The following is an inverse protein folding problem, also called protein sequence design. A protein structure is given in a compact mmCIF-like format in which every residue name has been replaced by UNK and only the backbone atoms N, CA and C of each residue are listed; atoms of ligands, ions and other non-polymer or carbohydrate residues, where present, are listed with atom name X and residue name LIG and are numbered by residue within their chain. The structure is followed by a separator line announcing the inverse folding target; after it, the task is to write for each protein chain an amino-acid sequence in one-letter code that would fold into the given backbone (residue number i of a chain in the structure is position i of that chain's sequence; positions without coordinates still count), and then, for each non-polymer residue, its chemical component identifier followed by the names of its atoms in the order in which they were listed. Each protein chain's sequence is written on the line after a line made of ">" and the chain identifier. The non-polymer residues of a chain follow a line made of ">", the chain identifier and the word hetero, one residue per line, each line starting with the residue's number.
data_IF_918561128065
#
_entry.id   IF_918561128065
#
_cell.length_a   1.000
_cell.length_b   1.000
_cell.length_c   1.000
_cell.angle_alpha   90.00
_cell.angle_beta   90.00
_cell.angle_gamma   90.00
#
_symmetry.space_group_name_H-M   'P 1'
#
loop_
_entity.id
_entity.type
_entity.pdbx_description
1 polymer ?
#
# COMPACT_ATOMS: atom_id res chain seq x y z
N UNK A 1 -10.15 -30.50 -1.27
CA UNK A 1 -8.90 -30.06 -1.35
C UNK A 1 -7.88 -30.54 0.66
N UNK A 2 -6.86 -30.46 0.43
CA UNK A 2 -6.51 -30.74 1.68
C UNK A 2 -6.42 -29.55 2.13
N UNK A 3 -6.66 -28.09 2.17
CA UNK A 3 -7.08 -26.98 2.49
C UNK A 3 -8.64 -26.88 3.32
N UNK A 4 -8.61 -26.75 4.48
CA UNK A 4 -10.29 -26.05 4.85
C UNK A 4 -10.20 -24.70 4.69
N UNK A 5 -11.25 -23.98 4.10
CA UNK A 5 -11.56 -22.29 4.09
C UNK A 5 -12.23 -22.69 5.24
N UNK A 6 -11.84 -20.96 6.01
CA UNK A 6 -12.30 -20.56 7.38
C UNK A 6 -13.02 -19.43 6.89
N UNK A 7 -12.27 -18.39 7.50
CA UNK A 7 -12.70 -16.96 6.96
C UNK A 7 -11.80 -16.45 5.80
N UNK A 8 -12.58 -15.29 4.93
CA UNK A 8 -12.63 -14.49 4.08
C UNK A 8 -11.60 -13.30 4.94
N UNK A 9 -10.20 -13.46 4.20
CA UNK A 9 -9.36 -11.98 4.62
C UNK A 9 -9.90 -10.97 4.12
N UNK A 10 -9.62 -10.80 2.93
CA UNK A 10 -10.23 -9.85 2.05
C UNK A 10 -10.48 -10.56 0.17
N UNK A 11 -10.85 -9.04 -0.57
CA UNK A 11 -10.67 -8.85 -2.21
C UNK A 11 -9.39 -7.94 -2.27
N UNK A 12 -8.60 -8.61 -3.01
CA UNK A 12 -7.25 -7.96 -3.83
C UNK A 12 -8.40 -7.72 -5.37
N UNK A 13 -7.21 -6.86 -6.31
CA UNK A 13 -7.17 -6.92 -7.47
C UNK A 13 -7.19 -8.12 -8.26
N UNK A 14 -6.16 -9.05 -7.80
CA UNK A 14 -6.21 -10.41 -8.25
C UNK A 14 -6.92 -11.71 -7.95
N UNK A 15 -7.84 -11.34 -7.09
CA UNK A 15 -9.19 -12.41 -6.71
C UNK A 15 -9.15 -12.33 -4.52
N UNK A 16 -10.16 -13.49 -4.40
CA UNK A 16 -10.35 -13.24 -2.79
C UNK A 16 -9.39 -13.87 -2.01
N UNK A 17 -9.16 -13.40 -0.95
CA UNK A 17 -8.09 -13.88 0.25
C UNK A 17 -8.83 -14.98 0.80
N UNK A 18 -8.60 -16.06 1.12
CA UNK A 18 -9.24 -16.87 2.62
C UNK A 18 -8.00 -17.10 3.68
N UNK A 19 -8.26 -16.98 4.84
CA UNK A 19 -7.47 -17.82 5.84
C UNK A 19 -8.25 -19.86 5.30
N UNK A 20 -7.16 -20.16 5.35
CA UNK A 20 -7.46 -21.57 5.55
C UNK A 20 -6.39 -22.43 6.68
N UNK A 21 -6.93 -23.63 6.84
CA UNK A 21 -6.16 -24.55 7.29
C UNK A 21 -5.77 -25.74 6.84
N UNK A 22 -4.50 -25.45 6.42
CA UNK A 22 -3.55 -27.05 5.96
C UNK A 22 -3.63 -28.22 6.77
N UNK A 23 -4.73 -29.12 6.16
CA UNK A 23 -4.83 -30.28 6.84
C UNK A 23 -4.13 -31.48 6.54
N UNK A 24 -2.72 -31.22 5.75
CA UNK A 24 -1.60 -32.14 6.15
C UNK A 24 -1.05 -31.93 7.21
N UNK A 25 -0.47 -30.66 7.61
CA UNK A 25 0.40 -30.08 8.64
C UNK A 25 -0.40 -29.56 9.69
N UNK A 26 -1.68 -29.42 9.68
CA UNK A 26 -2.32 -28.75 10.69
C UNK A 26 -1.88 -27.39 10.96
N UNK A 27 -1.59 -26.88 9.77
CA UNK A 27 -0.97 -24.96 10.04
C UNK A 27 -2.26 -23.83 9.26
N UNK A 28 -2.15 -22.85 9.83
CA UNK A 28 -2.74 -21.95 9.46
C UNK A 28 -2.18 -20.68 7.88
N UNK A 29 -2.84 -20.72 6.64
CA UNK A 29 -2.22 -20.69 5.94
C UNK A 29 -3.32 -19.67 5.31
N UNK A 30 -2.75 -18.86 3.98
CA UNK A 30 -3.56 -17.55 3.17
C UNK A 30 -3.55 -18.27 1.99
N UNK A 31 -5.05 -18.66 1.92
CA UNK A 31 -5.42 -19.12 0.29
C UNK A 31 -5.57 -17.86 -0.67
N UNK A 32 -4.76 -17.84 -1.68
CA UNK A 32 -5.00 -16.12 -2.36
C UNK A 32 -5.28 -16.87 -3.91
N UNK A 33 -6.38 -16.94 -4.73
CA UNK A 33 -7.55 -17.56 -5.40
C UNK A 33 -6.11 -16.63 -6.80
N UNK A 34 -5.90 -17.48 -7.92
CA UNK A 34 -5.47 -16.87 -8.73
C UNK A 34 -5.96 -16.37 -10.37
N UNK A 35 -6.57 -15.19 -10.47
CA UNK A 35 -7.55 -14.78 -11.38
C UNK A 35 -6.85 -15.43 -12.60
N UNK A 36 -7.81 -16.95 -13.06
CA UNK A 36 -7.51 -16.96 -14.62
C UNK A 36 -8.44 -16.19 -15.68
N UNK A 37 -7.57 -15.27 -16.56
CA UNK A 37 -7.94 -14.46 -17.62
C UNK A 37 -9.37 -15.07 -18.57
N UNK A 38 -10.67 -14.53 -18.74
CA UNK A 38 -11.35 -15.50 -20.05
C UNK A 38 -11.00 -16.02 -20.62
N UNK A 39 -10.12 -15.13 -21.26
CA UNK A 39 -9.23 -15.81 -22.82
C UNK A 39 -8.45 -16.98 -22.45
N UNK A 40 -7.78 -17.48 -21.20
CA UNK A 40 -7.03 -18.30 -20.80
C UNK A 40 -7.98 -19.36 -20.39
N UNK A 41 -8.84 -19.24 -20.47
CA UNK A 41 -9.91 -20.72 -19.43
C UNK A 41 -9.95 -21.70 -21.16
N UNK A 42 -9.51 -22.91 -20.07
CA UNK A 42 -9.73 -24.13 -20.99
C UNK A 42 -8.64 -24.26 -21.58
N UNK A 43 -7.52 -23.40 -21.26
CA UNK A 43 -6.08 -23.68 -22.12
C UNK A 43 -5.35 -23.71 -20.63
N UNK A 44 -6.18 -24.14 -19.61
CA UNK A 44 -5.05 -23.97 -17.70
C UNK A 44 -4.49 -23.01 -17.69
N UNK A 45 -3.25 -23.01 -16.71
CA UNK A 45 -2.95 -21.68 -16.49
C UNK A 45 -1.35 -21.28 -17.16
N UNK A 46 -1.81 -20.15 -17.55
CA UNK A 46 -1.18 -19.09 -18.23
C UNK A 46 0.58 -19.12 -17.76
N UNK A 47 1.49 -19.14 -19.00
CA UNK A 47 2.69 -19.69 -18.63
C UNK A 47 3.68 -18.68 -18.00
N UNK A 48 2.84 -16.94 -17.92
CA UNK A 48 3.25 -16.42 -17.58
C UNK A 48 3.04 -16.38 -16.31
N UNK A 49 1.51 -16.42 -15.41
CA UNK A 49 1.58 -16.71 -14.10
C UNK A 49 2.26 -17.81 -13.40
N UNK A 50 2.49 -18.95 -14.08
CA UNK A 50 3.39 -19.85 -13.56
C UNK A 50 4.34 -19.37 -13.57
N UNK A 51 4.94 -18.67 -13.82
CA UNK A 51 7.07 -18.34 -14.04
C UNK A 51 6.56 -17.11 -13.18
N UNK A 52 6.05 -16.25 -12.76
CA UNK A 52 5.88 -15.25 -11.76
C UNK A 52 5.58 -16.25 -10.53
N UNK A 53 4.78 -16.94 -10.21
CA UNK A 53 4.60 -18.00 -9.41
C UNK A 53 5.94 -18.44 -8.82
N UNK A 54 6.33 -18.99 -10.04
CA UNK A 54 7.94 -19.75 -9.53
C UNK A 54 8.93 -18.77 -9.45
N UNK A 55 8.86 -17.11 -9.76
CA UNK A 55 9.66 -16.53 -8.89
C UNK A 55 9.52 -16.25 -7.48
N UNK A 56 7.83 -15.67 -7.13
CA UNK A 56 7.72 -15.79 -5.77
C UNK A 56 7.78 -16.71 -4.99
N UNK A 57 7.71 -18.04 -5.90
CA UNK A 57 8.53 -19.41 -4.70
C UNK A 57 9.65 -19.37 -4.35
N UNK A 58 10.69 -18.59 -5.44
CA UNK A 58 11.89 -18.44 -5.23
C UNK A 58 12.60 -17.78 -3.69
N UNK A 59 11.46 -16.68 -3.59
CA UNK A 59 11.96 -15.84 -2.90
C UNK A 59 11.97 -16.09 -0.91
N UNK A 60 12.99 -15.77 -0.36
CA UNK A 60 13.01 -15.81 0.73
C UNK A 60 13.79 -15.71 1.51
N UNK A 61 12.84 -14.69 2.45
CA UNK A 61 13.32 -13.19 3.37
C UNK A 61 12.32 -13.15 4.18
N UNK A 62 12.55 -12.64 5.59
CA UNK A 62 11.75 -12.65 6.86
C UNK A 62 11.09 -11.41 6.50
N UNK A 63 11.08 -10.62 5.58
CA UNK A 63 10.01 -9.71 4.76
C UNK A 63 9.58 -9.56 4.18
N UNK A 64 9.37 -10.49 3.41
CA UNK A 64 8.60 -10.79 2.13
C UNK A 64 8.05 -12.31 2.16
N UNK A 65 6.25 -11.76 1.79
CA UNK A 65 5.47 -13.34 2.37
C UNK A 65 5.92 -14.63 1.67
N UNK A 66 6.06 -15.23 2.34
CA UNK A 66 6.49 -16.73 1.55
C UNK A 66 5.48 -17.66 0.63
N UNK A 67 5.74 -17.76 -0.21
CA UNK A 67 4.44 -18.87 -1.17
C UNK A 67 5.15 -20.31 -0.79
N UNK A 68 4.16 -20.64 -0.08
CA UNK A 68 4.24 -22.20 0.24
C UNK A 68 4.22 -23.53 -0.86
N UNK A 69 2.96 -23.37 -1.38
CA UNK A 69 2.86 -24.15 -2.33
C UNK A 69 2.02 -23.38 -3.18
N UNK A 70 0.93 -24.30 -4.60
CA UNK A 70 0.01 -23.93 -5.39
C UNK A 70 -0.97 -25.73 -5.05
N UNK A 71 -2.16 -24.92 -4.97
CA UNK A 71 -3.15 -25.41 -5.04
C UNK A 71 -3.95 -25.43 -6.10
N UNK A 72 -4.61 -26.58 -6.82
CA UNK A 72 -5.55 -27.12 -7.52
C UNK A 72 -6.74 -27.01 -7.00
N UNK A 73 -8.12 -26.86 -7.24
CA UNK A 73 -9.34 -27.17 -7.14
C UNK A 73 -9.79 -28.60 -7.63
N UNK A 74 -10.13 -29.73 -7.01
CA UNK A 74 -10.46 -31.51 -7.12
C UNK A 74 -11.86 -30.81 -8.54
N UNK A 75 -12.58 -30.12 -7.77
CA UNK A 75 -13.73 -29.78 -8.82
C UNK A 75 -13.78 -29.02 -9.99
N UNK A 76 -12.83 -28.52 -10.06
CA UNK A 76 -12.88 -27.37 -11.34
C UNK A 76 -11.05 -26.61 -11.02
N UNK A 77 -10.21 -27.37 -12.46
CA UNK A 77 -9.37 -27.43 -12.74
C UNK A 77 -8.40 -25.81 -12.83
N UNK A 78 -9.68 -25.28 -13.90
CA UNK A 78 -9.22 -23.74 -14.01
C UNK A 78 -8.88 -22.49 -12.16
N UNK A 79 -9.63 -23.58 -11.47
CA UNK A 79 -9.46 -22.48 -9.93
C UNK A 79 -7.68 -22.89 -9.19
N UNK A 80 -7.17 -22.06 -9.56
CA UNK A 80 -5.96 -21.69 -8.93
C UNK A 80 -5.65 -21.06 -7.50
N UNK A 81 -4.45 -21.74 -6.33
CA UNK A 81 -4.73 -20.82 -5.33
C UNK A 81 -3.31 -20.86 -4.71
N UNK A 82 -3.06 -19.62 -4.70
CA UNK A 82 -1.27 -19.48 -4.21
C UNK A 82 -1.57 -20.11 -2.57
N UNK A 83 -0.66 -20.80 -2.31
CA UNK A 83 -0.87 -21.31 -0.98
C UNK A 83 -0.12 -20.02 0.22
N UNK A 84 -0.27 -19.04 0.97
CA UNK A 84 1.10 -18.15 1.36
C UNK A 84 1.09 -18.56 2.86
N UNK A 85 2.04 -17.68 3.30
CA UNK A 85 2.29 -17.69 4.57
C UNK A 85 1.25 -16.98 5.50
N UNK A 86 0.70 -16.99 6.86
CA UNK A 86 -0.44 -16.24 7.22
C UNK A 86 0.39 -15.45 7.43
N UNK A 87 -0.27 -14.12 7.70
CA UNK A 87 0.01 -12.68 8.67
C UNK A 87 -1.50 -12.58 8.80
N UNK A 88 -1.50 -12.30 10.36
CA UNK A 88 -2.35 -11.74 11.15
C UNK A 88 -3.32 -10.32 10.45
N UNK A 89 -2.42 -9.37 10.59
CA UNK A 89 -3.02 -7.96 10.18
C UNK A 89 -2.21 -7.25 9.05
N UNK A 90 -2.99 -6.27 8.35
CA UNK A 90 -2.54 -5.32 7.16
C UNK A 90 -2.71 -4.05 7.89
N UNK A 91 -1.07 -3.24 7.76
CA UNK A 91 -1.15 -2.01 8.10
C UNK A 91 -2.24 -0.83 7.80
N UNK A 92 -2.88 -1.15 6.94
CA UNK A 92 -4.45 -0.10 6.41
C UNK A 92 -5.30 -0.43 7.79
N UNK A 93 -5.29 -1.70 7.82
CA UNK A 93 -6.74 -2.01 8.77
C UNK A 93 -5.80 -1.79 10.57
N UNK A 94 -5.09 -1.76 10.37
CA UNK A 94 -4.56 -1.32 12.00
C UNK A 94 -4.45 0.13 12.23
N UNK A 95 -4.62 1.02 11.36
CA UNK A 95 -4.29 2.37 10.91
C UNK A 95 -6.17 2.80 11.42
N UNK A 96 -6.33 2.54 10.26
CA UNK A 96 -7.95 2.87 9.89
C UNK A 96 -8.86 2.43 11.31
N UNK A 97 -9.35 0.71 11.41
CA UNK A 97 -10.08 0.54 12.36
C UNK A 97 -9.82 0.40 13.87
N UNK A 98 -8.32 0.17 13.77
CA UNK A 98 -7.87 -0.22 15.43
C UNK A 98 -7.35 0.83 15.76
N UNK A 99 -7.34 1.92 15.08
CA UNK A 99 -7.17 3.18 15.58
C UNK A 99 -5.79 3.58 15.87
N UNK A 100 -4.47 2.50 15.47
CA UNK A 100 -3.64 2.30 16.27
C UNK A 100 -2.80 3.39 15.91
N UNK A 101 -1.58 4.06 16.89
CA UNK A 101 -0.64 4.77 16.77
C UNK A 101 0.79 4.27 17.16
N UNK A 102 1.55 4.09 16.18
CA UNK A 102 2.73 3.47 16.44
C UNK A 102 3.65 4.71 16.94
N UNK A 103 4.69 4.37 17.98
CA UNK A 103 5.56 5.19 18.66
C UNK A 103 6.51 5.57 17.41
N UNK A 104 7.56 6.07 17.78
CA UNK A 104 8.46 6.60 16.84
C UNK A 104 9.54 5.53 16.74
N UNK A 105 9.89 4.62 17.58
CA UNK A 105 10.67 3.47 17.39
C UNK A 105 10.15 2.18 17.04
N UNK A 106 8.63 2.34 17.07
CA UNK A 106 8.19 1.21 16.44
C UNK A 106 7.73 1.31 14.73
N UNK A 107 8.06 2.71 14.21
CA UNK A 107 7.59 3.36 13.02
C UNK A 107 9.20 2.78 12.49
N UNK A 108 9.95 3.41 13.11
CA UNK A 108 11.92 3.03 12.70
C UNK A 108 11.90 1.53 12.27
N UNK A 109 11.28 0.92 13.37
CA UNK A 109 11.51 -0.32 13.07
C UNK A 109 10.66 -1.10 12.09
N UNK A 110 8.85 -0.48 11.54
CA UNK A 110 8.75 -1.26 10.59
C UNK A 110 9.03 -0.35 9.46
N UNK A 111 9.83 0.58 9.17
CA UNK A 111 10.75 1.20 8.19
C UNK A 111 12.04 0.26 7.94
N UNK A 112 12.36 0.49 8.90
CA UNK A 112 13.69 -0.48 8.49
C UNK A 112 13.22 -1.95 7.92
N UNK A 113 12.40 -3.02 8.50
CA UNK A 113 11.91 -3.69 7.74
C UNK A 113 11.32 -3.91 6.52
N UNK A 114 10.62 -2.73 6.16
CA UNK A 114 10.34 -2.58 4.88
C UNK A 114 11.23 -2.33 3.93
N UNK A 115 12.06 -1.74 4.84
CA UNK A 115 13.50 -1.37 3.37
C UNK A 115 14.48 -2.64 3.20
N UNK A 116 14.55 -3.38 4.55
CA UNK A 116 15.28 -4.66 4.13
C UNK A 116 14.65 -5.63 3.14
N UNK A 117 13.29 -5.13 2.99
CA UNK A 117 12.44 -6.43 2.28
C UNK A 117 12.55 -5.71 0.44
N UNK A 118 12.19 -4.57 0.58
CA UNK A 118 12.81 -3.78 -0.88
C UNK A 118 14.40 -3.72 -1.32
N UNK A 119 15.25 -3.93 -0.11
CA UNK A 119 16.46 -4.11 -0.97
C UNK A 119 16.59 -5.37 -1.47
N UNK A 120 16.10 -6.76 -0.17
CA UNK A 120 16.44 -7.96 -1.23
C UNK A 120 15.52 -8.04 -2.11
N UNK A 121 14.25 -7.91 -2.58
CA UNK A 121 14.06 -7.31 -4.16
C UNK A 121 14.70 -6.67 -5.12
N UNK A 122 15.17 -5.30 -4.59
CA UNK A 122 15.43 -4.96 -5.49
C UNK A 122 16.92 -5.67 -6.32
N UNK A 123 17.74 -6.49 -5.23
CA UNK A 123 18.77 -7.31 -5.54
C UNK A 123 18.60 -8.30 -6.51
N UNK A 124 17.39 -8.69 -6.25
CA UNK A 124 16.81 -9.78 -7.58
C UNK A 124 16.34 -9.23 -8.43
N UNK A 125 16.46 -7.91 -9.02
CA UNK A 125 16.00 -7.80 -10.13
C UNK A 125 14.31 -7.02 -10.04
N UNK A 126 13.61 -7.55 -8.85
CA UNK A 126 12.29 -7.03 -8.50
C UNK A 126 11.76 -5.98 -8.14
N UNK A 127 10.46 -5.22 -9.04
CA UNK A 127 10.16 -3.85 -8.47
C UNK A 127 9.11 -4.31 -8.14
N UNK A 128 8.39 -3.99 -6.60
CA UNK A 128 6.97 -4.47 -6.39
C UNK A 128 5.93 -3.55 -7.26
N UNK A 129 6.06 -2.62 -7.22
CA UNK A 129 4.82 -1.65 -8.31
C UNK A 129 3.88 -0.98 -7.36
N UNK A 130 3.43 -1.77 -6.25
CA UNK A 130 2.08 -2.21 -5.43
C UNK A 130 2.43 -2.11 -4.29
N UNK A 131 3.44 -1.17 -3.58
CA UNK A 131 3.65 -0.79 -2.32
C UNK A 131 2.46 0.38 -1.42
N UNK A 132 1.82 -0.08 -0.91
CA UNK A 132 0.77 0.46 -0.27
C UNK A 132 0.23 -0.60 1.85
N UNK A 133 -0.36 0.16 2.21
CA UNK A 133 -0.30 -0.09 3.65
C UNK A 133 -1.38 -1.47 3.17
N UNK A 134 -2.38 -1.92 3.23
CA UNK A 134 -2.86 -2.69 2.59
C UNK A 134 -2.66 -3.69 2.30
N UNK A 135 -0.72 -3.83 1.76
CA UNK A 135 -0.11 -5.00 1.31
C UNK A 135 1.25 -5.11 2.19
N UNK A 136 1.24 -4.50 3.46
CA UNK A 136 1.78 -4.15 4.15
C UNK A 136 1.57 -5.85 5.39
N UNK A 137 1.39 -6.34 5.49
CA UNK A 137 1.04 -7.53 6.63
C UNK A 137 1.97 -7.44 7.72
N UNK A 138 1.75 -7.90 8.90
CA UNK A 138 2.30 -7.64 10.50
C UNK A 138 2.17 -9.21 10.70
N UNK A 139 2.71 -9.74 11.26
CA UNK A 139 2.73 -10.61 12.24
C UNK A 139 2.70 -10.86 13.49
N UNK A 140 2.28 -11.38 14.52
CA UNK A 140 2.06 -11.33 15.80
C UNK A 140 3.24 -10.95 16.71
N UNK A 141 4.47 -11.46 16.00
CA UNK A 141 5.06 -11.29 16.41
C UNK A 141 6.27 -9.55 15.90
N UNK A 142 5.49 -9.03 15.52
CA UNK A 142 5.77 -7.72 14.83
C UNK A 142 7.38 -7.67 13.72
N UNK A 143 6.73 -8.64 13.24
CA UNK A 143 7.51 -9.27 11.43
C UNK A 143 6.44 -8.51 10.30
N UNK A 144 6.93 -7.57 9.94
CA UNK A 144 6.59 -6.70 8.96
C UNK A 144 6.82 -7.72 7.31
N UNK A 145 5.62 -7.76 6.37
CA UNK A 145 5.74 -8.92 5.61
C UNK A 145 5.46 -7.96 4.17
N UNK A 146 5.90 -7.86 3.36
CA UNK A 146 5.55 -7.62 2.09
C UNK A 146 4.85 -8.58 1.28
N UNK A 147 3.46 -8.32 0.70
CA UNK A 147 2.39 -9.40 0.22
C UNK A 147 1.74 -8.36 -1.00
N UNK A 148 1.57 -9.12 -1.96
CA UNK A 148 0.82 -8.95 -3.40
C UNK A 148 1.92 -8.37 -4.11
N UNK A 149 2.68 -9.12 -4.48
CA UNK A 149 3.82 -8.48 -5.94
C UNK A 149 2.76 -8.70 -7.07
N UNK A 150 2.80 -7.24 -7.49
CA UNK A 150 1.76 -7.11 -8.62
C UNK A 150 1.99 -8.31 -10.09
N UNK A 151 1.42 -9.68 -9.61
CA UNK A 151 1.66 -10.51 -10.67
C UNK A 151 1.41 -9.94 -12.38
N UNK A 152 2.69 -9.92 -12.82
CA UNK A 152 3.69 -9.03 -14.24
C UNK A 152 2.61 -7.93 -14.85
N UNK A 153 2.24 -7.46 -15.05
CA UNK A 153 1.59 -6.11 -15.61
C UNK A 153 2.88 -5.66 -16.43
N UNK A 154 3.01 -5.87 -17.30
CA UNK A 154 3.65 -5.14 -18.68
C UNK A 154 2.15 -4.33 -18.09
N UNK A 155 2.28 -3.13 -17.98
CA UNK A 155 2.02 -1.71 -18.17
C UNK A 155 0.88 -1.72 -18.97
N UNK A 156 -0.21 -2.37 -19.00
CA UNK A 156 -0.87 -2.23 -20.43
C UNK A 156 -1.79 -0.99 -20.47
N UNK A 157 -1.54 -0.45 -20.93
CA UNK A 157 -2.14 1.23 -21.13
C UNK A 157 -3.98 1.26 -21.43
N UNK A 158 -4.38 -0.09 -20.69
CA UNK A 158 -5.89 0.40 -20.53
C UNK A 158 -6.34 1.00 -19.43
N UNK A 159 -7.08 1.67 -19.82
CA UNK A 159 -7.67 2.62 -18.59
C UNK A 159 -8.57 1.61 -17.71
N UNK A 160 -8.00 1.40 -16.33
CA UNK A 160 -8.53 0.77 -15.27
C UNK A 160 -9.32 1.74 -15.26
N UNK A 161 -11.26 1.51 -14.95
CA UNK A 161 -12.11 2.01 -14.41
C UNK A 161 -11.79 2.99 -13.38
N UNK A 162 -11.83 4.25 -13.27
CA UNK A 162 -11.66 5.61 -12.15
C UNK A 162 -12.73 4.86 -11.28
N UNK A 163 -11.59 4.79 -10.18
CA UNK A 163 -12.31 4.33 -9.06
C UNK A 163 -11.77 3.32 -8.34
N UNK A 164 -10.74 2.58 -9.03
CA UNK A 164 -11.01 1.14 -8.57
C UNK A 164 -9.19 0.85 -8.05
N UNK A 165 -8.14 1.63 -8.32
CA UNK A 165 -6.89 1.85 -8.01
C UNK A 165 -6.27 3.42 -7.24
N UNK A 166 -5.97 2.88 -6.23
CA UNK A 166 -4.90 3.42 -5.25
C UNK A 166 -4.18 4.66 -6.08
N UNK A 167 -4.21 5.87 -6.07
CA UNK A 167 -2.86 6.13 -6.51
C UNK A 167 -2.38 6.99 -5.55
N UNK A 168 -2.53 6.74 -4.26
CA UNK A 168 -1.96 7.85 -3.08
C UNK A 168 -0.27 7.66 -2.90
N UNK A 169 0.09 6.09 -3.48
CA UNK A 169 1.76 5.75 -3.51
C UNK A 169 2.14 5.85 -4.89
N UNK A 170 1.90 5.90 -5.63
CA UNK A 170 2.37 6.39 -6.97
C UNK A 170 3.29 8.05 -6.84
N UNK A 171 4.69 7.13 -7.50
CA UNK A 171 5.51 8.41 -7.96
C UNK A 171 5.21 9.36 -9.35
N UNK A 172 5.73 10.13 -9.03
CA UNK A 172 5.69 11.23 -10.00
C UNK A 172 5.92 10.79 -11.25
N UNK A 173 7.17 10.26 -11.48
CA UNK A 173 7.30 9.98 -13.12
C UNK A 173 6.40 8.59 -13.41
N UNK A 174 5.44 7.88 -12.95
CA UNK A 174 4.17 6.86 -13.22
C UNK A 174 2.80 8.15 -12.80
N UNK A 175 3.02 8.96 -12.49
CA UNK A 175 1.83 10.05 -13.05
C UNK A 175 2.36 9.98 -14.61
N UNK A 176 3.65 10.76 -14.87
CA UNK A 176 3.68 11.75 -16.04
C UNK A 176 3.70 10.75 -17.01
N UNK A 177 3.51 9.31 -16.56
CA UNK A 177 3.34 8.20 -17.78
C UNK A 177 4.74 7.57 -18.19
N UNK A 178 5.96 7.55 -17.66
CA UNK A 178 7.28 6.92 -18.05
C UNK A 178 7.34 5.89 -18.15
N UNK A 179 7.39 5.40 -19.34
CA UNK A 179 7.52 4.17 -19.87
C UNK A 179 8.85 3.08 -19.57
N UNK A 180 9.94 4.13 -18.79
CA UNK A 180 10.90 3.53 -17.97
C UNK A 180 11.07 3.95 -16.99
N UNK A 181 11.04 2.82 -15.57
CA UNK A 181 11.29 3.26 -14.42
C UNK A 181 11.94 2.35 -13.98
N UNK A 182 12.36 2.81 -12.55
CA UNK A 182 13.22 1.78 -11.77
C UNK A 182 13.11 1.58 -10.79
N UNK A 183 13.72 0.56 -9.44
CA UNK A 183 13.06 0.60 -8.07
C UNK A 183 12.90 1.46 -7.55
N UNK A 184 13.06 2.42 -7.95
CA UNK A 184 12.86 4.58 -7.52
C UNK A 184 11.13 4.63 -6.79
N UNK A 185 10.36 3.89 -7.54
CA UNK A 185 9.22 3.82 -7.63
C UNK A 185 8.97 3.39 -6.49
N UNK A 186 9.18 2.13 -5.81
CA UNK A 186 9.23 1.55 -4.66
C UNK A 186 9.62 2.35 -3.51
N UNK A 187 11.03 3.11 -3.62
CA UNK A 187 11.12 3.84 -2.91
C UNK A 187 10.51 5.47 -2.07
N UNK A 188 9.59 5.83 -3.25
CA UNK A 188 8.74 6.45 -3.69
C UNK A 188 7.99 6.46 -2.57
N UNK A 189 7.31 5.02 -3.02
CA UNK A 189 5.64 4.65 -2.11
C UNK A 189 6.83 4.05 -0.25
N UNK A 190 7.71 3.49 -0.18
CA UNK A 190 8.25 3.95 0.85
C UNK A 190 7.95 5.04 1.56
N UNK A 191 8.55 5.80 1.25
CA UNK A 191 8.28 7.47 1.32
C UNK A 191 7.07 8.10 2.12
N UNK A 192 5.72 7.65 1.21
CA UNK A 192 4.18 7.84 1.71
C UNK A 192 4.21 7.17 2.71
N UNK A 193 4.37 5.51 2.54
CA UNK A 193 3.70 4.98 3.85
C UNK A 193 4.74 5.47 5.46
N UNK A 194 5.99 6.22 5.36
CA UNK A 194 6.44 6.91 6.00
C UNK A 194 5.85 7.75 6.88
N UNK A 195 5.67 8.81 5.78
CA UNK A 195 4.53 9.98 6.22
C UNK A 195 3.64 9.71 7.17
N UNK A 196 2.81 8.48 5.88
CA UNK A 196 1.50 8.02 6.59
C UNK A 196 1.39 7.35 8.35
N UNK A 197 2.63 6.66 8.44
CA UNK A 197 2.86 6.24 9.86
C UNK A 197 3.25 6.87 10.92
N UNK A 198 3.63 8.30 10.38
CA UNK A 198 3.87 9.42 11.42
C UNK A 198 2.87 10.17 11.31
N UNK A 199 1.67 10.49 10.57
CA UNK A 199 1.05 11.54 10.75
C UNK A 199 -0.58 10.35 10.88
N UNK A 200 -0.31 9.05 10.72
CA UNK A 200 -1.58 8.02 11.07
C UNK A 200 -2.65 8.54 10.19
N UNK A 201 -2.59 9.21 9.04
CA UNK A 201 -3.28 9.47 8.09
C UNK A 201 -2.94 9.47 6.62
N UNK A 202 -3.27 8.84 5.34
CA UNK A 202 -2.54 9.01 4.28
C UNK A 202 -2.18 10.51 3.78
N UNK A 203 -0.68 9.85 3.77
CA UNK A 203 0.14 11.48 3.08
C UNK A 203 -0.17 12.70 1.85
N UNK A 204 -0.45 11.52 0.93
CA UNK A 204 -1.65 12.40 -0.86
C UNK A 204 -2.14 11.21 -0.99
N UNK A 205 -3.68 11.45 -0.38
CA UNK A 205 -5.03 11.00 -0.93
C UNK A 205 -5.37 11.42 -2.25
N UNK A 206 -4.72 11.46 -3.32
CA UNK A 206 -5.51 11.69 -4.48
C UNK A 206 -6.46 10.91 -4.87
N UNK A 207 -8.07 11.16 -5.55
CA UNK A 207 -8.81 9.83 -6.00
C UNK A 207 -8.02 9.65 -7.58
N UNK A 208 -7.52 10.57 -7.83
CA UNK A 208 -7.33 11.18 -9.93
C UNK A 208 -5.99 11.21 -9.85
N UNK A 209 -4.71 10.90 -10.84
CA UNK A 209 -3.39 11.44 -11.40
C UNK A 209 -3.72 12.74 -11.16
N UNK A 210 -4.22 13.65 -12.02
CA UNK A 210 -4.37 14.54 -11.76
C UNK A 210 -4.05 15.67 -10.57
N UNK A 211 -5.19 14.71 -9.07
CA UNK A 211 -5.39 15.21 -8.33
C UNK A 211 -3.80 14.72 -7.00
N UNK A 212 -3.51 13.71 -7.74
CA UNK A 212 -2.54 13.14 -6.60
C UNK A 212 -1.50 14.28 -6.97
N UNK A 213 -1.11 14.72 -8.31
CA UNK A 213 -0.10 15.34 -8.89
C UNK A 213 -0.04 16.71 -8.33
N UNK A 214 -0.82 17.27 -8.15
CA UNK A 214 -1.91 18.27 -7.35
C UNK A 214 -1.19 18.41 -5.94
N UNK A 215 -1.59 17.53 -5.15
CA UNK A 215 -1.52 17.26 -3.83
C UNK A 215 0.44 16.74 -3.54
N UNK A 216 1.18 16.16 -4.83
CA UNK A 216 2.23 16.05 -4.56
C UNK A 216 2.85 17.70 -4.90
N UNK A 217 2.79 18.25 -5.62
CA UNK A 217 2.82 19.86 -5.98
C UNK A 217 2.93 20.75 -4.37
N UNK A 218 1.72 20.11 -4.00
CA UNK A 218 1.33 21.44 -3.21
C UNK A 218 2.38 21.20 -1.37
N UNK A 219 2.52 19.67 -1.49
CA UNK A 219 3.67 19.52 -0.67
C UNK A 219 4.79 19.48 -0.77
N UNK A 220 5.29 19.31 -1.75
CA UNK A 220 6.90 19.16 -2.18
C UNK A 220 7.80 20.61 -2.80
N UNK A 221 6.23 21.55 -3.06
CA UNK A 221 6.80 22.54 -4.36
C UNK A 221 6.57 21.97 -5.54
N UNK A 222 6.24 23.11 -6.31
CA UNK A 222 6.32 22.55 -8.26
C UNK A 222 7.59 22.10 -8.54
N UNK A 223 7.40 21.01 -9.30
CA UNK A 223 9.14 20.95 -9.64
C UNK A 223 9.84 21.61 -10.93
N UNK A 224 10.57 21.88 -11.01
CA UNK A 224 11.66 22.71 -11.78
C UNK A 224 12.03 22.08 -12.39
N UNK A 225 13.08 22.34 -14.16
CA UNK A 225 14.15 21.65 -14.96
C UNK A 225 15.98 21.59 -13.67
N UNK A 226 15.48 22.66 -12.67
CA UNK A 226 16.85 22.47 -11.73
C UNK A 226 16.33 21.00 -11.11
N UNK A 227 15.55 20.79 -10.69
CA UNK A 227 14.49 19.97 -9.45
C UNK A 227 14.67 18.37 -10.26
N UNK A 228 14.19 18.44 -11.18
CA UNK A 228 13.99 17.17 -12.10
C UNK A 228 14.23 17.49 -13.64
N UNK A 229 15.42 17.91 -13.87
CA UNK A 229 15.64 17.69 -15.28
C UNK A 229 15.28 17.05 -16.60
N UNK A 230 14.78 15.96 -16.69
CA UNK A 230 14.36 15.18 -17.21
C UNK A 230 12.90 15.00 -17.32
N UNK A 231 12.16 15.58 -16.88
CA UNK A 231 10.65 15.70 -16.35
C UNK A 231 9.79 16.20 -17.78
N UNK A 232 10.40 17.33 -18.81
CA UNK A 232 10.13 17.83 -19.93
C UNK A 232 9.80 16.63 -20.82
N UNK A 233 10.52 15.38 -20.91
CA UNK A 233 10.81 14.28 -21.92
C UNK A 233 9.54 13.34 -21.19
N UNK A 234 8.86 13.47 -20.24
CA UNK A 234 8.20 12.03 -19.77
C UNK A 234 7.03 12.96 -21.08
N UNK A 235 5.93 11.89 -21.46
CA UNK A 235 5.07 11.69 -22.07
C UNK A 235 3.64 12.77 -21.60
N UNK A 236 3.35 12.70 -20.17
CA UNK A 236 2.57 14.21 -19.20
C UNK A 236 1.74 13.25 -18.33
N UNK A 237 0.77 14.03 -17.99
CA UNK A 237 -0.49 13.23 -17.10
C UNK A 237 -1.23 13.02 -18.62
N UNK A 238 -2.09 12.20 -18.46
CA UNK A 238 -3.35 11.17 -19.12
C UNK A 238 -4.24 12.25 -19.07
N UNK A 239 -4.92 12.78 -20.29
CA UNK A 239 -6.49 13.02 -19.49
C UNK A 239 -7.37 12.13 -19.58
N UNK A 240 -8.60 12.33 -19.79
CA UNK A 240 -9.81 11.29 -19.87
C UNK A 240 -9.92 10.59 -20.91
N UNK A 241 -9.46 10.72 -21.83
CA UNK A 241 -8.80 9.53 -23.06
C UNK A 241 -7.84 8.83 -23.20
N UNK A 242 -7.13 9.50 -22.15
CA UNK A 242 -5.42 8.86 -22.17
C UNK A 242 -4.00 9.03 -22.76
N UNK A 243 -4.85 10.48 -23.51
CA UNK A 243 -3.73 11.20 -24.24
C UNK A 243 -3.05 11.88 -22.95
N UNK A 244 -1.63 11.74 -23.31
CA UNK A 244 -0.57 13.01 -22.64
C UNK A 244 -0.86 14.28 -22.71
N UNK A 245 -0.67 14.93 -21.53
CA UNK A 245 -1.43 16.28 -21.24
C UNK A 245 0.03 17.30 -20.66
N UNK A 246 0.63 18.27 -21.12
CA UNK A 246 1.47 18.70 -19.99
C UNK A 246 1.35 18.66 -18.68
N UNK A 247 2.03 18.54 -17.14
CA UNK A 247 1.67 18.54 -16.02
C UNK A 247 1.05 19.72 -15.63
N UNK A 248 0.37 20.25 -15.52
CA UNK A 248 -0.55 21.35 -14.78
C UNK A 248 0.36 22.16 -13.87
N UNK A 249 0.76 23.87 -13.73
CA UNK A 249 1.39 24.22 -12.79
C UNK A 249 -0.28 25.00 -11.90
N UNK A 250 -0.36 23.91 -10.83
CA UNK A 250 -1.19 25.03 -10.19
C UNK A 250 -0.88 26.50 -9.78
N UNK A 251 -2.16 27.01 -10.31
CA UNK A 251 -1.92 28.44 -9.98
C UNK A 251 -2.28 28.86 -8.69
N UNK A 252 -2.36 28.05 -7.66
CA UNK A 252 -3.53 28.57 -6.01
C UNK A 252 -1.82 27.84 -5.48
N UNK A 253 -1.13 27.17 -5.73
CA UNK A 253 0.01 26.30 -4.35
C UNK A 253 1.01 28.07 -4.44
N UNK A 254 0.47 28.61 -3.60
CA UNK A 254 1.81 30.17 -3.33
C UNK A 254 3.13 29.13 -2.68
N UNK A 255 4.14 29.10 -3.64
CA UNK A 255 5.63 29.12 -3.55
C UNK A 255 5.90 27.56 -4.19
N UNK A 256 7.39 27.71 -4.17
CA UNK A 256 8.02 27.05 -4.80
C UNK A 256 8.92 26.57 -3.36
N UNK A 257 8.37 26.23 -2.01
CA UNK A 257 8.41 25.96 -1.03
C UNK A 257 8.05 24.26 -0.60
N UNK A 258 8.95 23.61 -0.22
CA UNK A 258 8.65 22.42 0.39
C UNK A 258 8.21 22.53 1.59
N UNK A 259 6.62 21.93 1.83
CA UNK A 259 5.93 21.89 2.89
C UNK A 259 6.06 21.02 3.75
N UNK A 260 6.78 19.94 3.83
CA UNK A 260 6.87 18.69 4.54
C UNK A 260 7.28 19.04 5.85
N UNK A 261 8.30 19.48 6.25
CA UNK A 261 8.54 20.02 7.46
C UNK A 261 7.43 20.40 7.94
N UNK A 262 6.45 21.63 7.57
CA UNK A 262 5.24 21.53 8.31
C UNK A 262 4.37 20.76 8.15
N UNK A 263 4.32 20.11 7.13
CA UNK A 263 3.36 18.84 7.16
C UNK A 263 4.09 17.65 8.62
N UNK A 264 5.02 17.72 8.89
CA UNK A 264 5.54 16.93 9.74
C UNK A 264 6.18 17.10 10.63
N UNK A 265 5.42 18.61 11.45
CA UNK A 265 5.79 19.57 12.08
C UNK A 265 5.92 18.71 13.57
N UNK A 266 6.75 18.66 14.64
CA UNK A 266 7.25 17.82 15.41
C UNK A 266 7.72 16.49 15.60
N UNK A 267 8.10 15.92 14.03
CA UNK A 267 9.26 15.10 14.11
C UNK A 267 10.64 15.71 13.93
N UNK A 268 11.48 14.65 14.52
CA UNK A 268 13.02 14.70 14.51
C UNK A 268 13.65 15.28 13.23
N UNK A 269 14.63 15.85 13.10
CA UNK A 269 14.96 16.52 11.94
C UNK A 269 15.93 15.32 10.88
N UNK A 270 16.26 14.04 10.88
CA UNK A 270 16.99 12.78 10.67
C UNK A 270 15.36 11.62 10.04
N UNK A 271 14.90 11.82 10.91
CA UNK A 271 13.19 11.56 10.11
C UNK A 271 12.77 12.14 9.14
N UNK A 272 12.64 13.62 8.72
CA UNK A 272 11.95 14.81 7.81
C UNK A 272 12.79 14.37 6.65
N UNK A 273 14.46 14.50 6.87
CA UNK A 273 15.30 14.23 6.03
C UNK A 273 15.05 13.02 4.79
N UNK A 274 15.24 12.18 6.16
CA UNK A 274 14.81 10.67 5.56
C UNK A 274 13.55 10.70 4.22
N UNK A 275 12.17 11.76 4.87
CA UNK A 275 11.33 11.19 4.10
C UNK A 275 11.12 12.13 3.20
N UNK A 276 12.26 13.32 3.04
CA UNK A 276 12.32 13.97 2.01
C UNK A 276 13.14 13.34 1.10
N UNK A 277 14.52 13.10 1.66
CA UNK A 277 15.14 12.11 0.39
C UNK A 277 13.79 10.94 -0.27
N UNK A 278 13.45 10.14 0.46
CA UNK A 278 12.34 9.22 -0.29
C UNK A 278 11.23 9.75 -1.44
N UNK A 279 10.97 10.97 -1.42
CA UNK A 279 9.87 11.82 -1.92
C UNK A 279 10.76 12.74 -2.71
N UNK A 280 12.01 12.64 -3.27
CA UNK A 280 12.55 13.35 -4.15
C UNK A 280 12.30 13.48 -5.68
N UNK A 281 11.77 14.14 -6.11
CA UNK A 281 10.83 14.39 -7.19
C UNK A 281 12.08 13.56 -8.89
N UNK A 282 13.38 13.96 -8.94
CA UNK A 282 13.91 12.76 -9.59
C UNK A 282 14.16 11.44 -9.35
N UNK A 283 13.57 10.24 -9.68
CA UNK A 283 14.13 9.29 -9.48
C UNK A 283 15.52 8.81 -9.35
N UNK A 284 16.40 9.79 -9.78
CA UNK A 284 17.73 8.94 -10.25
C UNK A 284 18.52 9.72 -8.47
N UNK A 285 17.87 10.41 -8.39
CA UNK A 285 17.75 11.41 -7.17
C UNK A 285 17.70 10.46 -5.82
N UNK A 286 16.66 9.69 -6.04
CA UNK A 286 16.18 8.50 -4.77
C UNK A 286 17.23 7.77 -4.43
N UNK A 287 17.45 7.67 -2.77
CA UNK A 287 18.27 6.85 -2.64
C UNK A 287 17.72 5.17 -2.42
N UNK A 288 18.90 4.28 -2.83
CA UNK A 288 18.33 2.86 -2.71
C UNK A 288 17.83 2.56 -1.72
N UNK A 289 17.10 1.06 -1.44
CA UNK A 289 16.63 0.48 -0.21
C UNK A 289 18.30 0.47 0.88
N UNK A 290 19.11 -0.31 0.12
CA UNK A 290 20.73 -0.29 1.33
C UNK A 290 20.95 1.13 1.68
N UNK A 291 21.10 2.16 0.44
CA UNK A 291 21.79 3.29 0.88
C UNK A 291 21.03 4.13 2.34
N UNK A 292 19.19 3.73 2.19
CA UNK A 292 18.14 4.50 3.32
C UNK A 292 18.20 3.68 3.82
N UNK A 293 18.73 2.30 4.47
CA UNK A 293 19.30 1.86 5.83
C UNK A 293 20.30 2.24 6.38
N UNK A 294 20.82 2.98 5.99
CA UNK A 294 22.25 3.77 6.47
C UNK A 294 22.06 4.63 6.79
N UNK A 295 20.91 5.67 6.82
CA UNK A 295 20.43 6.85 6.56
C UNK A 295 20.64 7.05 8.37
N UNK A 296 20.97 8.57 8.85
CA UNK A 296 20.98 9.20 10.18
C UNK A 296 19.71 8.51 11.16
N UNK A 297 18.44 8.82 10.52
CA UNK A 297 17.59 8.06 10.91
C UNK A 297 17.44 6.87 11.83
N UNK A 298 18.24 6.36 11.05
CA UNK A 298 18.51 4.40 11.84
C UNK A 298 19.56 4.52 12.78
N UNK A 299 20.73 5.01 12.13
CA UNK A 299 22.32 4.85 12.85
C UNK A 299 22.24 5.98 14.00
N UNK A 300 21.83 7.18 13.88
CA UNK A 300 22.21 7.91 14.61
C UNK A 300 20.90 8.76 15.64
N UNK A 301 19.64 9.01 14.97
CA UNK A 301 18.78 9.94 16.01
C UNK A 301 18.23 8.48 16.79
N UNK A 302 17.71 8.87 17.88
CA UNK A 302 17.38 8.21 19.01
C UNK A 302 15.46 9.08 19.31
N UNK A 303 14.48 7.63 19.65
CA UNK A 303 15.01 6.75 20.10
C UNK A 303 15.75 5.38 18.81
N UNK A 304 16.23 4.30 18.62
CA UNK A 304 16.53 3.77 17.89
C UNK A 304 15.36 2.67 17.85
N UNK A 305 16.01 1.98 16.63
CA UNK A 305 14.13 0.81 15.90
C UNK A 305 14.22 0.24 17.35
N UNK A 306 13.28 -0.23 17.73
CA UNK A 306 12.65 -1.38 18.67
C UNK A 306 12.59 -2.53 18.13
N UNK A 307 12.99 -3.61 19.56
CA UNK A 307 12.88 -5.16 18.06
C UNK A 307 11.36 -5.40 17.83
N UNK A 308 11.31 -6.24 17.15
CA UNK A 308 9.89 -6.52 16.21
C UNK A 308 8.87 -6.78 17.59
N UNK A 309 9.62 -8.27 18.15
CA UNK A 309 8.84 -8.64 19.40
C UNK A 309 8.03 -7.24 20.32
N UNK A 310 8.70 -6.51 20.26
CA UNK A 310 7.85 -4.77 21.45
C UNK A 310 6.99 -4.18 20.43
N UNK A 311 6.88 -4.51 19.09
CA UNK A 311 5.88 -3.87 18.16
C UNK A 311 4.39 -4.09 18.75
N UNK A 312 3.71 -3.24 19.22
CA UNK A 312 2.09 -3.43 19.90
C UNK A 312 1.36 -5.02 19.17
N UNK A 313 1.16 -5.61 19.77
CA UNK A 313 0.36 -7.02 19.46
C UNK A 313 -1.06 -6.36 19.38
N UNK A 314 -1.88 -6.62 18.52
CA UNK A 314 -3.39 -6.22 18.38
C UNK A 314 -4.10 -7.32 18.58
N UNK A 315 -5.41 -7.52 18.90
CA UNK A 315 -6.03 -8.77 19.19
C UNK A 315 -6.84 -8.79 17.13
N UNK A 316 -6.95 -9.64 17.14
CA UNK A 316 -6.92 -9.79 15.65
C UNK A 316 -8.44 -9.76 14.91
N UNK A 317 -8.13 -8.22 14.54
CA UNK A 317 -9.58 -7.27 14.32
C UNK A 317 -10.57 -7.88 12.78
N UNK A 318 -9.52 -8.43 11.70
CA UNK A 318 -10.25 -9.37 10.63
C UNK A 318 -10.97 -10.43 11.05
N UNK A 319 -11.49 -10.84 11.98
CA UNK A 319 -12.32 -11.80 12.80
C UNK A 319 -13.65 -11.76 13.40
N UNK A 320 -14.01 -10.22 13.33
CA UNK A 320 -15.38 -9.65 14.04
C UNK A 320 -16.31 -9.79 13.10
N UNK A 321 -17.02 -10.75 13.25
CA UNK A 321 -18.76 -10.99 12.77
C UNK A 321 -19.19 -9.64 12.97
N UNK A 322 -19.47 -9.14 11.43
CA UNK A 322 -20.13 -7.70 11.01
C UNK A 322 -18.89 -6.67 10.70
N UNK A 323 -18.18 -6.59 10.91
CA UNK A 323 -17.45 -5.91 10.15
C UNK A 323 -17.47 -5.68 8.65
N UNK A 324 -17.85 -4.40 8.11
CA UNK A 324 -17.76 -4.12 6.85
C UNK A 324 -17.20 -5.01 5.73
N UNK A 325 -17.31 -5.31 4.86
CA UNK A 325 -16.74 -5.96 4.05
C UNK A 325 -16.81 -4.71 3.33
N UNK A 326 -15.18 -4.48 2.46
CA UNK A 326 -14.17 -3.31 2.30
C UNK A 326 -15.09 -2.91 0.65
N UNK A 327 -16.52 -2.48 1.17
CA UNK A 327 -16.89 -1.77 -0.20
C UNK A 327 -17.02 -0.03 0.19
N UNK A 328 -16.10 1.02 -0.09
CA UNK A 328 -17.15 2.02 -0.29
C UNK A 328 -17.44 1.94 -1.06
N UNK A 329 -18.72 1.74 -1.33
CA UNK A 329 -20.46 2.81 -1.74
C UNK A 329 -20.12 4.10 -1.19
N UNK A 330 -19.28 4.94 -2.09
CA UNK A 330 -19.47 6.30 -2.14
C UNK A 330 -20.84 6.90 -2.60
N UNK A 331 -21.68 7.05 -1.57
CA UNK A 331 -22.71 8.01 -1.96
C UNK A 331 -22.73 9.24 -2.35
N UNK A 332 -23.21 9.62 -3.45
CA UNK A 332 -23.34 10.75 -3.79
C UNK A 332 -24.15 11.65 -2.70
N UNK A 333 -23.75 12.43 -2.48
CA UNK A 333 -24.27 13.51 -1.89
C UNK A 333 -24.32 14.84 -2.36
N UNK A 334 -24.86 15.61 -3.46
CA UNK A 334 -25.23 16.72 -2.96
C UNK A 334 -25.54 17.42 -2.11
N UNK A 335 -25.15 18.27 -1.17
CA UNK A 335 -25.39 19.99 -0.95
C UNK A 335 -24.22 20.06 -0.01
N UNK A 336 -24.56 21.93 -0.41
CA UNK A 336 -23.66 22.60 0.22
C UNK A 336 -24.11 23.14 1.81
N UNK A 337 -23.63 23.15 3.06
CA UNK A 337 -24.37 24.11 4.24
C UNK A 337 -23.83 23.48 5.42
N UNK A 338 -23.02 24.68 5.94
CA UNK A 338 -22.04 25.11 7.41
C UNK A 338 -23.04 24.82 8.64
N UNK A 339 -22.63 24.35 9.48
CA UNK A 339 -23.15 24.23 10.57
C UNK A 339 -23.14 22.73 11.53
N UNK A 340 -23.19 22.68 12.79
CA UNK A 340 -22.21 23.38 13.74
C UNK A 340 -21.75 22.04 15.00
N UNK A 341 -21.20 22.27 15.73
CA UNK A 341 -20.78 20.87 16.85
C UNK A 341 -22.14 21.52 18.34
N UNK A 342 -22.98 20.47 18.45
CA UNK A 342 -23.89 20.62 19.53
C UNK A 342 -23.19 18.83 20.35
N UNK A 343 -23.24 19.37 21.46
CA UNK A 343 -22.40 18.32 22.52
C UNK A 343 -23.82 17.85 23.41
N UNK A 344 -24.27 16.85 23.56
CA UNK A 344 -25.75 16.42 24.29
C UNK A 344 -25.38 15.10 25.19
N UNK A 345 -24.88 15.46 26.35
CA UNK A 345 -24.86 13.89 27.36
C UNK A 345 -26.66 13.34 27.36
N UNK A 346 -27.10 12.49 27.94
CA UNK A 346 -27.99 12.59 29.18
C UNK A 346 -29.34 11.54 29.22
N UNK A 347 -29.14 10.55 29.74
CA UNK A 347 -30.41 9.63 30.34
C UNK A 347 -31.62 9.19 29.12
N UNK A 348 -32.09 7.81 29.80
CA UNK A 348 -32.96 6.71 29.80
C UNK A 348 -34.56 7.32 30.01
N UNK A 349 -35.50 7.05 29.43
CA UNK A 349 -36.80 6.71 30.34
C UNK A 349 -37.59 6.10 29.38
N UNK A 350 -37.69 4.27 29.46
CA UNK A 350 -39.39 3.72 29.48
C UNK A 350 -40.46 4.21 28.68
N UNK A 351 -40.81 3.35 27.32
CA UNK A 351 -42.13 2.22 27.77
C UNK A 351 -43.63 3.55 27.26
N UNK A 352 -44.38 3.30 25.83
CA UNK A 352 -45.80 3.03 26.19
C UNK A 352 -46.64 2.43 24.78
N UNK A 353 -47.26 1.78 24.82
CA UNK A 353 -47.77 1.35 23.69
C UNK A 353 -48.78 2.06 23.69
N UNK A 354 -49.69 2.40 22.63
CA UNK A 354 -50.77 2.19 22.44
C UNK A 354 -50.97 2.52 20.32
N UNK A 355 -51.77 1.09 20.22
CA UNK A 355 -52.85 1.65 18.89
C UNK A 355 -53.52 2.52 18.90
N UNK A 356 -53.70 3.00 17.38
CA UNK A 356 -55.06 2.77 16.50
C UNK A 356 -54.09 3.12 15.22
#
# INVERSE_FOLDING_TARGET
>A
MDFEKLNRLGEGTYGVVHRSLDRRNNTIVALKQVRVFENDRGNGIPITALREISILKSLRHINIISVLDVAVSRTDLDDVYMVEEYAEQDLANLLDHAKVRFSESEVKCLMKQLLEGLEYLHRHDIVHRDIKMSNLLLTRSGILKLADFGLAREWSARPLTPGVVTVWYRSPELLLSATRYTSAVDMWAAGCIMGELLTCAPLLPGETELQQWALISALLGVPSDRIWPRMRSLPGLPDENGRPRPPPIPRSTNSNINMLETKLAGQKKECINLVNELLTYDPEMRPSAGRALKHPYFVREQPGPCAPEMIQTFPEIRNVPGAPAGTVEMKRGNEVGDYVFDFGEGASEKKRRRKR
#
